data_IF_515786209891
#
_entry.id   IF_515786209891
#
_cell.length_a   1.000
_cell.length_b   1.000
_cell.length_c   1.000
_cell.angle_alpha   90.00
_cell.angle_beta   90.00
_cell.angle_gamma   90.00
#
_symmetry.space_group_name_H-M   'P 1'
#
loop_
_entity.id
_entity.type
_entity.pdbx_description
1 polymer ?
#
# COMPACT_ATOMS: atom_id res chain seq x y z
N UNK A 1 3.17 32.63 -5.23
CA UNK A 1 2.22 31.49 -6.26
C UNK A 1 0.59 31.67 -6.36
N UNK A 2 0.12 31.41 -7.31
CA UNK A 2 -1.44 31.78 -7.35
C UNK A 2 -1.93 30.22 -7.62
N UNK A 3 -2.55 29.28 -6.59
CA UNK A 3 -3.45 28.32 -6.89
C UNK A 3 -4.47 28.64 -7.77
N UNK A 4 -4.41 27.37 -8.71
CA UNK A 4 -5.51 27.25 -9.86
C UNK A 4 -7.14 27.02 -9.33
N UNK A 5 -7.35 26.65 -8.10
CA UNK A 5 -8.00 26.41 -7.70
C UNK A 5 -8.68 24.65 -8.76
N UNK A 6 -8.40 24.31 -9.33
CA UNK A 6 -8.65 23.27 -9.78
C UNK A 6 -8.56 21.84 -9.07
N UNK A 7 -8.84 22.02 -7.87
CA UNK A 7 -9.89 20.74 -6.51
C UNK A 7 -8.71 19.23 -6.95
N UNK A 8 -7.67 19.27 -7.79
CA UNK A 8 -7.34 18.01 -7.68
C UNK A 8 -6.97 17.54 -6.21
N UNK A 9 -6.25 18.30 -5.62
CA UNK A 9 -6.03 17.99 -4.04
C UNK A 9 -6.80 17.70 -3.04
N UNK A 10 -7.77 17.50 -3.75
CA UNK A 10 -9.17 17.00 -2.96
C UNK A 10 -9.87 16.24 -2.88
N UNK A 11 -9.66 14.89 -4.61
CA UNK A 11 -10.08 14.36 -4.86
C UNK A 11 -10.15 13.02 -4.42
N UNK A 12 -9.22 12.92 -3.38
CA UNK A 12 -8.52 11.29 -2.28
C UNK A 12 -8.15 11.11 -3.19
N UNK A 13 -7.14 11.35 -4.67
CA UNK A 13 -5.85 10.71 -5.14
C UNK A 13 -4.78 10.47 -4.00
N UNK A 14 -4.26 9.70 -4.36
CA UNK A 14 -3.04 9.21 -3.61
C UNK A 14 -1.50 10.44 -4.15
N UNK A 15 -1.84 10.28 -5.33
CA UNK A 15 -0.89 11.67 -6.34
C UNK A 15 -1.82 12.13 -7.04
N UNK A 16 -1.50 13.60 -7.15
CA UNK A 16 -2.63 14.44 -7.92
C UNK A 16 -1.14 15.66 -8.94
N UNK A 17 -1.84 15.69 -9.98
CA UNK A 17 -1.31 16.97 -11.29
C UNK A 17 -1.43 18.33 -10.23
N UNK A 18 -0.49 19.03 -9.82
CA UNK A 18 -0.45 20.28 -9.58
C UNK A 18 -0.33 21.31 -10.71
N UNK A 19 -1.02 21.91 -11.11
CA UNK A 19 -0.40 23.00 -11.94
C UNK A 19 0.41 24.22 -11.32
N UNK A 20 0.21 24.62 -10.54
CA UNK A 20 0.84 25.75 -10.33
C UNK A 20 2.48 24.91 -10.09
N UNK A 21 2.95 24.09 -9.83
CA UNK A 21 4.21 23.60 -9.80
C UNK A 21 4.30 22.83 -10.44
N UNK A 22 3.81 22.28 -12.17
CA UNK A 22 3.71 21.97 -12.71
C UNK A 22 4.40 20.13 -12.99
N UNK A 23 4.20 19.37 -11.64
CA UNK A 23 4.55 18.31 -11.67
C UNK A 23 3.12 17.33 -10.64
N UNK A 24 3.67 16.30 -10.48
CA UNK A 24 2.74 15.31 -9.40
C UNK A 24 3.14 15.43 -8.36
N UNK A 25 2.00 15.84 -7.37
CA UNK A 25 2.00 15.88 -5.54
C UNK A 25 1.55 14.67 -4.91
N UNK A 26 2.59 14.10 -4.41
CA UNK A 26 2.03 12.98 -3.65
C UNK A 26 0.89 13.47 -2.47
N UNK A 27 0.15 12.69 -2.06
CA UNK A 27 -0.79 13.54 -0.91
C UNK A 27 -0.73 12.67 0.61
N UNK A 28 0.20 13.28 1.65
CA UNK A 28 0.73 12.78 2.73
C UNK A 28 -0.40 12.09 3.53
N UNK A 29 -1.49 12.89 3.65
CA UNK A 29 -2.86 12.68 4.07
C UNK A 29 -3.65 11.73 3.90
N UNK A 30 -3.25 11.15 2.75
CA UNK A 30 -4.12 10.02 2.32
C UNK A 30 -3.12 8.61 2.33
N UNK A 31 -1.83 9.00 1.96
CA UNK A 31 -0.64 7.47 2.96
C UNK A 31 -0.79 7.79 3.83
N UNK A 32 -0.63 8.11 5.13
CA UNK A 32 -0.77 7.79 6.51
C UNK A 32 -1.73 6.99 6.85
N UNK A 33 -2.87 7.16 5.79
CA UNK A 33 -4.18 6.43 6.29
C UNK A 33 -4.04 4.99 5.77
N UNK A 34 -3.55 4.82 4.27
CA UNK A 34 -2.51 3.77 4.08
C UNK A 34 -2.12 2.61 4.76
N UNK A 35 -1.12 3.17 5.29
CA UNK A 35 -0.12 2.57 5.92
C UNK A 35 -0.19 2.17 7.32
N UNK A 36 -1.20 2.99 7.94
CA UNK A 36 -1.74 2.36 9.18
C UNK A 36 -2.68 1.56 8.90
N UNK A 37 -3.67 1.08 8.22
CA UNK A 37 -4.95 0.07 8.12
C UNK A 37 -3.99 -0.82 7.04
N UNK A 38 -2.71 -1.23 6.23
CA UNK A 38 -2.18 -2.08 5.44
C UNK A 38 -1.85 -2.78 6.39
N UNK A 39 -2.85 -3.95 6.90
CA UNK A 39 -3.11 -5.27 7.29
C UNK A 39 -1.88 -6.01 6.65
N UNK A 40 -0.76 -6.02 7.45
CA UNK A 40 0.28 -6.85 6.61
C UNK A 40 -0.23 -8.21 6.71
N UNK A 41 -1.10 -8.49 5.75
CA UNK A 41 -1.16 -9.97 5.15
C UNK A 41 -0.11 -10.08 4.61
N UNK A 42 1.21 -10.90 5.11
CA UNK A 42 2.19 -11.00 4.80
C UNK A 42 2.14 -11.56 2.90
N UNK A 43 2.79 -10.87 1.84
CA UNK A 43 2.68 -11.30 0.77
C UNK A 43 2.86 -12.42 0.39
N UNK A 44 1.85 -13.52 0.36
CA UNK A 44 1.64 -14.60 0.01
C UNK A 44 2.66 -15.57 0.77
N UNK A 45 2.09 -15.91 1.82
CA UNK A 45 2.12 -17.36 2.57
C UNK A 45 0.89 -18.02 2.08
N UNK A 46 1.07 -18.70 1.19
CA UNK A 46 -0.22 -19.81 0.73
C UNK A 46 -1.12 -20.53 2.19
N UNK A 47 -1.75 -20.69 1.90
CA UNK A 47 -2.55 -21.53 2.71
C UNK A 47 -2.21 -22.16 3.98
N UNK A 48 -1.98 -21.78 5.40
CA UNK A 48 -1.28 -22.15 6.69
C UNK A 48 -1.36 -23.70 6.78
N UNK A 49 -2.35 -24.16 6.68
CA UNK A 49 -2.35 -25.70 6.72
C UNK A 49 -1.71 -26.32 5.20
N UNK A 50 -1.43 -25.79 4.03
CA UNK A 50 -0.88 -26.40 3.09
C UNK A 50 1.07 -26.25 3.37
N UNK A 51 0.92 -24.62 4.36
CA UNK A 51 2.29 -25.14 4.48
C UNK A 51 2.66 -25.79 5.47
N UNK A 52 1.80 -26.06 6.29
CA UNK A 52 2.38 -26.92 7.63
C UNK A 52 2.76 -28.32 6.94
N UNK A 53 1.56 -28.54 5.84
CA UNK A 53 2.16 -29.92 5.33
C UNK A 53 3.20 -29.90 4.12
N UNK A 54 3.31 -29.12 3.39
CA UNK A 54 4.56 -29.33 2.81
C UNK A 54 5.66 -29.42 3.41
N UNK A 55 5.74 -28.64 4.59
CA UNK A 55 7.17 -28.51 5.92
C UNK A 55 7.49 -29.67 6.47
N UNK A 56 6.12 -30.37 6.95
CA UNK A 56 6.12 -31.52 7.16
C UNK A 56 6.89 -33.02 5.87
N UNK A 57 5.83 -32.58 4.66
CA UNK A 57 6.25 -33.89 3.90
C UNK A 57 7.88 -33.44 3.09
N UNK A 58 8.71 -32.39 3.75
CA UNK A 58 9.83 -32.23 2.99
C UNK A 58 10.41 -32.19 4.12
N UNK A 59 10.29 -32.70 5.58
CA UNK A 59 11.11 -32.86 6.77
C UNK A 59 11.94 -31.32 7.16
N UNK A 60 11.65 -30.27 6.34
CA UNK A 60 11.88 -28.93 6.68
C UNK A 60 12.15 -28.57 8.54
N UNK A 61 11.06 -29.66 9.11
CA UNK A 61 10.91 -29.14 10.78
C UNK A 61 11.01 -30.64 11.42
N UNK A 62 12.33 -30.58 12.47
CA UNK A 62 12.15 -31.91 13.50
C UNK A 62 11.17 -32.16 14.35
N UNK A 63 10.30 -32.61 14.01
CA UNK A 63 9.31 -32.98 15.30
C UNK A 63 9.59 -33.47 16.40
#
# INVERSE_FOLDING_TARGET
MSCFNCQNCKQGAHAYFCLDKNDFVINESHNTQILENKERSGWKKGNKNYEIHRRKARKEVEV
#
